data_IF_666484072701
#
_entry.id   IF_666484072701
#
_cell.length_a   1.000
_cell.length_b   1.000
_cell.length_c   1.000
_cell.angle_alpha   90.00
_cell.angle_beta   90.00
_cell.angle_gamma   90.00
#
_symmetry.space_group_name_H-M   'P 1'
#
loop_
_entity.id
_entity.type
_entity.pdbx_description
1 polymer ?
#
# COMPACT_ATOMS: atom_id res chain seq x y z
N UNK A 1 41.13 -3.75 42.64
CA UNK A 1 40.90 -4.15 43.71
C UNK A 1 39.83 -2.87 43.44
N UNK A 2 38.54 -2.87 43.98
CA UNK A 2 36.97 -2.67 43.66
C UNK A 2 36.82 -1.30 43.63
N UNK A 3 35.63 -0.97 42.32
CA UNK A 3 35.12 0.06 42.62
C UNK A 3 34.49 0.64 43.80
N UNK A 4 34.37 2.31 43.69
CA UNK A 4 33.47 3.18 44.09
C UNK A 4 33.07 4.12 42.88
N UNK A 5 31.81 3.91 42.36
CA UNK A 5 30.86 4.55 41.94
C UNK A 5 30.27 5.17 43.50
N UNK A 6 31.07 6.63 43.62
CA UNK A 6 30.14 7.49 44.58
C UNK A 6 28.72 7.99 43.97
N UNK A 7 27.73 7.14 43.88
CA UNK A 7 26.25 7.64 44.25
C UNK A 7 26.33 8.40 45.62
N UNK A 8 26.32 9.58 45.66
CA UNK A 8 25.89 10.58 46.29
C UNK A 8 24.95 11.26 46.04
N UNK A 9 23.57 10.78 46.54
CA UNK A 9 22.07 11.66 46.80
C UNK A 9 22.97 13.32 47.41
N UNK A 10 23.88 14.14 46.30
CA UNK A 10 24.25 15.17 47.35
C UNK A 10 23.30 16.06 47.06
N UNK A 11 22.58 17.19 47.62
CA UNK A 11 22.13 18.26 47.52
C UNK A 11 22.61 19.01 47.61
N UNK A 12 23.06 20.14 46.42
CA UNK A 12 24.21 20.99 45.77
C UNK A 12 24.10 21.89 47.17
N UNK A 13 25.02 22.64 48.15
CA UNK A 13 24.60 23.45 48.84
C UNK A 13 25.24 24.31 47.96
N UNK A 14 23.93 25.46 48.03
CA UNK A 14 23.74 26.61 47.05
C UNK A 14 24.45 28.10 48.41
N UNK A 15 24.29 27.32 49.86
CA UNK A 15 24.75 28.29 50.37
C UNK A 15 26.51 28.79 50.53
N UNK A 16 26.64 27.77 50.25
CA UNK A 16 28.76 28.25 49.66
C UNK A 16 28.62 29.18 48.87
N UNK A 17 28.06 29.67 47.53
CA UNK A 17 28.99 30.33 47.05
C UNK A 17 28.14 31.61 47.26
N UNK A 18 29.03 32.61 46.76
CA UNK A 18 28.91 34.05 47.64
C UNK A 18 28.50 34.87 45.83
N UNK A 19 29.23 34.59 44.26
CA UNK A 19 28.83 35.10 43.72
C UNK A 19 28.68 34.38 42.45
N UNK A 20 27.86 34.60 41.14
CA UNK A 20 27.81 33.93 40.29
C UNK A 20 28.77 33.81 39.37
N UNK A 21 30.12 34.61 39.56
CA UNK A 21 31.02 33.92 38.95
C UNK A 21 31.56 32.68 39.75
N UNK A 22 31.50 32.52 41.03
CA UNK A 22 31.97 31.60 41.90
C UNK A 22 31.37 30.05 41.03
N UNK A 23 29.74 30.12 40.88
CA UNK A 23 29.44 29.02 40.58
C UNK A 23 29.48 28.78 38.63
N UNK A 24 29.79 29.92 38.18
CA UNK A 24 30.61 29.47 36.80
C UNK A 24 31.87 28.86 36.83
N UNK A 25 32.55 29.17 37.63
CA UNK A 25 33.61 27.92 37.43
C UNK A 25 33.86 26.71 38.17
N UNK A 26 32.43 26.15 38.48
CA UNK A 26 31.92 24.91 38.98
C UNK A 26 31.62 24.02 37.76
N UNK A 27 31.84 24.74 36.71
CA UNK A 27 31.17 24.08 35.33
C UNK A 27 30.06 23.74 34.56
N UNK A 28 30.13 23.73 33.26
CA UNK A 28 28.78 24.48 32.92
C UNK A 28 28.01 22.88 32.82
N UNK A 29 28.79 21.49 32.88
CA UNK A 29 27.95 20.13 33.27
C UNK A 29 27.40 20.37 34.54
N UNK A 30 28.08 20.37 35.67
CA UNK A 30 27.78 20.34 36.98
C UNK A 30 26.05 21.27 37.19
N UNK A 31 26.34 22.51 36.41
CA UNK A 31 25.00 23.40 36.35
C UNK A 31 23.84 22.69 35.64
N UNK A 32 24.32 22.42 34.50
CA UNK A 32 23.51 21.84 33.79
C UNK A 32 22.60 20.60 34.69
N UNK A 33 22.84 19.96 35.28
CA UNK A 33 22.69 18.81 35.93
C UNK A 33 21.89 19.64 37.30
N UNK A 34 22.25 20.31 37.83
CA UNK A 34 21.38 20.94 38.86
C UNK A 34 20.23 21.69 38.80
N UNK A 35 20.37 22.25 37.43
CA UNK A 35 19.02 23.11 36.67
C UNK A 35 18.29 21.92 36.75
N UNK A 36 18.74 20.67 36.09
CA UNK A 36 17.68 19.80 35.42
C UNK A 36 17.07 18.65 36.67
N UNK A 37 17.65 18.74 37.37
CA UNK A 37 17.88 18.11 38.94
C UNK A 37 16.11 19.01 39.85
N UNK A 38 16.11 20.48 39.38
CA UNK A 38 15.71 21.63 39.99
C UNK A 38 14.28 21.60 39.06
N UNK A 39 14.20 20.97 37.79
CA UNK A 39 13.00 20.73 37.15
C UNK A 39 13.35 22.70 36.00
N UNK A 40 14.44 23.04 36.05
CA UNK A 40 14.38 24.11 35.50
C UNK A 40 15.65 24.18 34.17
N UNK A 41 14.72 25.16 33.15
CA UNK A 41 15.38 25.22 31.59
C UNK A 41 16.71 24.74 31.70
N UNK A 42 17.59 24.08 31.39
CA UNK A 42 19.46 24.08 31.42
C UNK A 42 19.70 24.37 29.97
N UNK A 43 19.09 24.74 28.98
CA UNK A 43 20.31 25.21 27.56
C UNK A 43 20.52 26.85 28.07
N UNK A 44 21.31 27.62 26.74
CA UNK A 44 22.43 28.50 27.13
C UNK A 44 23.39 28.27 27.49
N UNK A 45 23.93 29.78 27.68
CA UNK A 45 25.45 29.58 28.03
C UNK A 45 25.71 29.17 29.61
N UNK A 46 27.07 28.72 30.15
CA UNK A 46 27.10 28.53 31.53
C UNK A 46 26.86 30.09 32.12
N UNK A 47 27.53 31.02 31.97
CA UNK A 47 26.84 32.07 32.59
C UNK A 47 25.34 32.44 33.01
N UNK A 48 24.45 32.12 31.79
CA UNK A 48 23.10 31.66 31.68
C UNK A 48 22.78 30.54 32.61
N UNK A 49 23.56 29.84 32.66
CA UNK A 49 22.88 28.65 33.65
C UNK A 49 22.90 29.12 35.27
N UNK A 50 24.33 29.77 35.20
CA UNK A 50 24.57 29.97 37.09
C UNK A 50 23.82 31.39 37.31
N UNK A 51 23.52 31.84 36.39
CA UNK A 51 22.30 32.72 36.96
C UNK A 51 21.07 32.53 37.27
N UNK A 52 20.56 31.51 36.42
CA UNK A 52 19.09 31.12 36.69
C UNK A 52 19.16 30.04 38.02
N UNK A 53 20.66 29.20 38.63
CA UNK A 53 20.54 28.50 39.45
C UNK A 53 20.89 29.40 40.76
N UNK A 54 21.26 30.95 40.62
CA UNK A 54 21.51 31.64 41.65
C UNK A 54 20.17 32.21 41.96
N UNK A 55 19.36 32.36 41.01
CA UNK A 55 17.77 32.69 41.06
C UNK A 55 17.23 32.34 42.22
N UNK A 56 17.31 30.85 42.37
CA UNK A 56 17.11 29.50 43.26
C UNK A 56 17.23 30.01 44.72
N UNK A 57 18.65 30.62 45.00
CA UNK A 57 19.25 30.76 46.05
C UNK A 57 18.57 32.16 46.66
N UNK A 58 17.83 33.03 46.20
CA UNK A 58 16.89 34.51 46.74
C UNK A 58 15.82 33.79 46.33
N UNK A 59 15.06 33.41 45.65
CA UNK A 59 13.32 33.03 45.49
C UNK A 59 13.48 31.72 45.60
N UNK A 60 12.26 31.15 46.11
CA UNK A 60 11.89 29.97 46.58
C UNK A 60 10.85 29.46 44.51
N UNK A 61 11.49 27.97 44.49
CA UNK A 61 11.28 27.29 43.14
C UNK A 61 9.45 28.04 42.90
N UNK A 62 8.91 28.23 44.08
CA UNK A 62 6.88 27.92 43.94
C UNK A 62 6.89 28.93 43.27
N UNK A 63 8.04 30.40 43.34
CA UNK A 63 7.68 31.86 43.01
C UNK A 63 8.14 32.49 41.54
N UNK A 64 8.50 30.96 40.93
CA UNK A 64 9.68 31.48 39.77
C UNK A 64 8.88 31.40 38.79
N UNK A 65 8.49 32.49 37.60
CA UNK A 65 8.06 32.62 36.69
C UNK A 65 8.13 31.56 35.67
N UNK A 66 7.03 30.66 35.15
CA UNK A 66 6.81 29.42 34.33
C UNK A 66 7.81 29.57 33.14
N UNK A 67 8.37 30.85 32.56
CA UNK A 67 9.17 31.01 31.70
C UNK A 67 10.62 30.41 31.80
N UNK A 68 11.24 30.24 32.69
CA UNK A 68 12.37 29.37 33.60
C UNK A 68 12.35 27.74 34.06
N UNK A 69 10.78 27.36 33.88
CA UNK A 69 10.96 25.95 34.14
C UNK A 69 10.92 25.11 32.71
N UNK A 70 11.54 23.94 32.79
CA UNK A 70 11.33 23.16 31.33
C UNK A 70 10.17 22.44 31.36
N UNK A 71 9.58 22.69 29.93
CA UNK A 71 8.67 22.65 29.24
C UNK A 71 8.04 20.83 29.53
N UNK A 72 7.18 20.46 30.31
CA UNK A 72 6.82 18.98 30.42
C UNK A 72 5.94 18.91 29.11
N UNK A 73 5.79 17.59 28.38
CA UNK A 73 5.48 17.58 27.43
C UNK A 73 4.00 16.90 27.25
N UNK A 74 3.51 17.03 28.43
CA UNK A 74 1.99 16.77 28.80
C UNK A 74 1.05 18.12 28.83
N UNK A 75 0.11 18.38 28.16
CA UNK A 75 -1.20 18.89 27.87
C UNK A 75 -0.78 20.75 27.77
N UNK A 76 -1.18 20.97 26.57
CA UNK A 76 -2.13 22.18 26.07
C UNK A 76 -2.15 23.43 27.24
N UNK A 77 -1.73 24.58 26.01
CA UNK A 77 -2.88 25.42 25.40
C UNK A 77 -2.26 26.30 24.28
N UNK A 78 -3.58 26.90 23.44
CA UNK A 78 -3.80 27.47 22.25
C UNK A 78 -3.85 28.81 22.73
N UNK A 79 -3.29 30.03 22.21
CA UNK A 79 -3.55 31.39 21.95
C UNK A 79 -3.59 31.79 20.46
N UNK A 80 -4.14 32.08 19.43
CA UNK A 80 -4.00 32.70 18.32
C UNK A 80 -3.30 34.01 18.79
N UNK A 81 -2.48 33.96 17.67
CA UNK A 81 -1.89 35.89 17.19
C UNK A 81 -1.69 35.28 15.64
N UNK A 82 -2.80 36.31 14.63
CA UNK A 82 -2.60 36.57 13.60
C UNK A 82 -1.18 37.04 12.72
N UNK A 83 -1.02 36.21 11.54
CA UNK A 83 -0.22 37.02 10.55
C UNK A 83 -0.47 36.10 9.27
N UNK A 84 -0.29 36.86 8.57
CA UNK A 84 -0.85 36.93 6.47
C UNK A 84 0.51 36.05 6.37
N UNK A 85 0.11 35.52 5.20
CA UNK A 85 1.10 34.61 4.38
C UNK A 85 1.80 35.90 3.71
N UNK A 86 3.23 35.76 3.69
CA UNK A 86 4.22 36.67 2.58
C UNK A 86 4.89 35.57 2.07
N UNK A 87 4.34 34.86 0.59
CA UNK A 87 5.97 34.13 0.00
C UNK A 87 7.14 34.53 -0.52
N UNK A 88 8.12 33.78 -0.42
CA UNK A 88 9.26 34.34 -1.02
C UNK A 88 10.64 32.90 -0.80
N UNK A 89 10.33 32.51 -2.13
CA UNK A 89 11.17 31.03 -2.01
C UNK A 89 12.88 31.61 -2.30
N UNK A 90 14.04 30.65 -1.03
CA UNK A 90 15.02 31.00 -1.19
C UNK A 90 15.68 29.88 -0.63
N UNK A 91 16.49 28.98 -1.18
CA UNK A 91 16.81 27.83 -0.90
C UNK A 91 18.23 27.54 0.35
N UNK A 92 18.17 27.04 1.55
CA UNK A 92 18.74 27.36 2.34
C UNK A 92 18.87 26.00 3.17
N UNK A 93 20.34 25.10 2.79
CA UNK A 93 20.35 24.16 3.54
C UNK A 93 20.36 23.78 5.17
N UNK A 94 20.47 22.34 4.83
CA UNK A 94 19.62 22.12 6.46
C UNK A 94 21.27 22.04 7.27
N UNK A 95 21.10 22.41 8.31
CA UNK A 95 21.98 22.21 9.23
C UNK A 95 21.47 21.40 10.75
N UNK A 96 21.61 20.21 10.66
CA UNK A 96 21.07 19.24 12.14
C UNK A 96 22.27 18.96 13.00
N UNK A 97 21.87 19.63 14.12
CA UNK A 97 22.25 19.10 15.09
C UNK A 97 20.92 19.10 16.20
N UNK A 98 20.55 17.51 16.49
CA UNK A 98 20.26 17.72 17.68
C UNK A 98 18.55 17.61 18.07
N UNK A 99 17.75 16.68 18.09
CA UNK A 99 16.59 16.16 18.31
C UNK A 99 16.01 14.94 18.23
N UNK A 100 17.09 14.19 16.97
CA UNK A 100 16.42 13.21 15.61
C UNK A 100 15.65 11.76 16.56
N UNK A 101 16.47 11.58 17.42
CA UNK A 101 16.35 9.96 18.21
C UNK A 101 15.23 9.72 19.44
N UNK A 102 13.89 10.74 19.21
CA UNK A 102 13.14 10.49 20.13
C UNK A 102 11.82 10.36 19.10
N UNK A 103 11.58 11.55 17.96
CA UNK A 103 10.88 11.34 17.30
C UNK A 103 11.15 10.18 16.21
N UNK A 104 12.37 9.72 15.68
CA UNK A 104 12.63 8.62 14.65
C UNK A 104 12.09 7.60 15.39
N UNK A 105 11.95 7.18 16.69
CA UNK A 105 11.57 6.56 17.42
C UNK A 105 10.13 5.88 17.41
N UNK A 106 9.40 6.68 17.88
CA UNK A 106 7.93 7.17 17.73
C UNK A 106 7.70 7.17 16.06
N UNK A 107 8.19 7.39 15.28
CA UNK A 107 7.86 7.55 13.84
C UNK A 107 8.11 6.53 13.49
N UNK A 108 9.35 5.64 13.67
CA UNK A 108 9.75 3.91 13.46
C UNK A 108 8.56 2.82 14.09
N UNK A 109 8.23 2.88 15.00
CA UNK A 109 7.12 2.44 15.68
C UNK A 109 5.71 2.78 15.50
N UNK A 110 5.67 3.85 14.48
CA UNK A 110 4.15 4.25 14.12
C UNK A 110 4.23 3.01 12.61
N UNK A 111 5.35 3.35 12.05
CA UNK A 111 5.88 2.80 11.02
C UNK A 111 5.56 1.57 10.64
N UNK A 112 6.35 0.32 11.66
CA UNK A 112 5.87 -0.61 12.16
C UNK A 112 4.73 -1.61 12.15
N UNK A 113 3.83 -0.66 13.34
CA UNK A 113 2.18 -0.51 13.10
C UNK A 113 1.70 -0.36 12.04
N UNK A 114 1.50 0.62 11.32
CA UNK A 114 1.51 0.75 9.94
C UNK A 114 1.62 -0.77 8.68
N UNK A 115 3.30 -1.05 8.96
CA UNK A 115 3.61 -2.16 8.32
C UNK A 115 2.74 -3.80 8.68
N UNK A 116 2.95 -3.96 9.70
CA UNK A 116 1.64 -5.29 10.38
C UNK A 116 0.52 -5.25 10.18
N UNK A 117 -0.13 -4.26 10.16
CA UNK A 117 -1.14 -3.74 9.81
C UNK A 117 -1.81 -3.91 8.43
N UNK A 118 -0.93 -3.58 7.71
CA UNK A 118 -1.04 -3.55 5.94
C UNK A 118 -0.89 -4.78 5.88
N UNK A 119 0.21 -5.73 6.17
CA UNK A 119 0.18 -7.30 5.90
C UNK A 119 -0.56 -8.30 6.40
N UNK A 120 -1.36 -7.61 7.54
CA UNK A 120 -2.55 -8.73 7.67
C UNK A 120 -3.53 -8.23 6.98
N UNK A 121 -4.20 -7.45 5.79
CA UNK A 121 -4.73 -6.95 5.59
C UNK A 121 -4.52 -7.65 3.81
N UNK A 122 -2.94 -7.76 3.54
CA UNK A 122 -2.49 -7.94 2.63
C UNK A 122 -2.02 -9.72 2.46
N UNK A 123 -2.43 -10.60 3.76
CA UNK A 123 -2.10 -11.78 3.95
C UNK A 123 -2.41 -12.70 2.80
N UNK A 124 -3.48 -12.83 2.01
CA UNK A 124 -3.80 -13.79 0.83
C UNK A 124 -3.10 -13.24 -0.30
N UNK A 125 -2.58 -11.84 -0.70
CA UNK A 125 -2.00 -11.39 -1.62
C UNK A 125 -0.35 -11.95 -1.27
N UNK A 126 -0.11 -11.54 -0.24
CA UNK A 126 1.27 -12.56 0.08
C UNK A 126 1.66 -14.06 -0.01
N UNK A 127 0.38 -14.40 0.23
CA UNK A 127 -0.15 -15.84 0.02
C UNK A 127 0.93 -16.62 -0.94
N UNK A 128 -0.09 -15.97 -2.18
CA UNK A 128 -0.22 -15.86 -3.48
C UNK A 128 1.37 -15.44 -4.21
N UNK A 129 1.79 -14.47 -3.64
CA UNK A 129 2.88 -13.43 -4.00
C UNK A 129 4.18 -14.89 -4.02
N UNK A 130 4.34 -15.67 -2.79
CA UNK A 130 4.98 -16.83 -2.46
C UNK A 130 4.65 -18.14 -3.06
N UNK A 131 3.63 -18.68 -3.71
CA UNK A 131 3.01 -19.24 -4.21
C UNK A 131 3.78 -19.26 -5.91
N UNK A 132 3.65 -17.84 -6.05
CA UNK A 132 3.87 -17.68 -7.31
C UNK A 132 5.94 -17.77 -7.11
N UNK A 133 6.40 -17.32 -6.38
CA UNK A 133 8.23 -16.78 -6.02
C UNK A 133 8.61 -18.61 -6.24
N UNK A 134 8.12 -19.20 -5.99
CA UNK A 134 8.27 -20.80 -5.86
C UNK A 134 7.71 -21.47 -7.40
N UNK A 135 7.13 -21.28 -7.55
CA UNK A 135 6.73 -21.63 -9.11
C UNK A 135 7.59 -21.47 -10.07
N UNK A 136 8.15 -19.98 -9.74
CA UNK A 136 9.23 -19.03 -10.59
C UNK A 136 10.52 -19.84 -10.58
N UNK A 137 10.73 -20.35 -9.22
CA UNK A 137 11.97 -21.45 -9.33
C UNK A 137 12.14 -22.34 -10.11
N UNK A 138 11.27 -22.87 -10.26
CA UNK A 138 10.93 -24.19 -10.82
C UNK A 138 10.82 -24.28 -12.77
N UNK A 139 10.45 -23.11 -12.72
CA UNK A 139 10.31 -23.12 -14.25
C UNK A 139 11.13 -22.66 -15.42
N UNK A 140 11.01 -22.85 -16.39
CA UNK A 140 11.76 -22.39 -17.41
C UNK A 140 11.96 -21.29 -18.00
N UNK A 141 13.22 -20.67 -19.05
CA UNK A 141 12.63 -19.87 -19.56
C UNK A 141 11.53 -19.08 -20.15
N UNK A 142 11.22 -20.24 -21.44
CA UNK A 142 9.94 -19.72 -21.82
C UNK A 142 8.85 -19.65 -21.48
N UNK A 143 8.51 -20.61 -20.27
CA UNK A 143 7.57 -20.30 -19.31
C UNK A 143 7.39 -18.79 -18.56
N UNK A 144 8.59 -18.27 -18.24
CA UNK A 144 8.56 -17.27 -17.31
C UNK A 144 8.62 -16.10 -18.23
N UNK A 145 8.86 -16.09 -19.91
CA UNK A 145 9.09 -15.52 -20.54
C UNK A 145 7.11 -15.25 -21.11
N UNK A 146 6.78 -16.25 -20.98
CA UNK A 146 4.90 -16.48 -21.46
C UNK A 146 4.32 -15.60 -20.12
N UNK A 147 4.64 -15.79 -18.92
CA UNK A 147 3.77 -15.76 -17.84
C UNK A 147 4.16 -14.07 -17.52
N UNK A 148 4.88 -13.71 -18.13
CA UNK A 148 5.42 -11.84 -18.05
C UNK A 148 4.78 -11.56 -18.90
N UNK A 149 4.37 -12.01 -20.66
CA UNK A 149 3.41 -11.65 -21.77
C UNK A 149 2.25 -11.65 -21.08
N UNK A 150 1.64 -12.47 -20.39
CA UNK A 150 -0.08 -12.71 -19.80
C UNK A 150 0.15 -11.44 -19.15
N UNK A 151 1.12 -11.10 -17.88
CA UNK A 151 0.47 -10.32 -16.76
C UNK A 151 0.93 -8.64 -17.63
N UNK A 152 1.58 -8.58 -18.64
CA UNK A 152 2.00 -7.36 -19.54
C UNK A 152 0.31 -7.21 -20.48
N UNK A 153 -0.24 -8.11 -21.13
CA UNK A 153 -1.42 -7.82 -21.65
C UNK A 153 -2.65 -7.87 -21.17
N UNK A 154 -2.30 -8.45 -19.92
CA UNK A 154 -3.55 -7.96 -18.76
C UNK A 154 -5.05 -8.22 -19.41
N UNK A 155 -5.22 -9.35 -19.28
CA UNK A 155 -6.12 -10.47 -20.09
C UNK A 155 -6.12 -11.76 -20.34
N UNK A 156 -5.48 -13.00 -20.27
CA UNK A 156 -5.95 -14.03 -21.14
C UNK A 156 -6.52 -15.24 -20.07
N UNK A 157 -8.00 -14.75 -19.97
CA UNK A 157 -8.60 -16.05 -19.61
C UNK A 157 -8.97 -16.79 -20.73
N UNK A 158 -7.97 -17.54 -20.93
CA UNK A 158 -8.29 -18.73 -21.76
C UNK A 158 -8.11 -20.08 -20.38
N UNK A 159 -8.89 -19.88 -19.92
CA UNK A 159 -8.96 -21.75 -19.73
C UNK A 159 -10.06 -21.97 -20.32
N UNK A 160 -9.82 -22.52 -21.50
CA UNK A 160 -10.42 -23.28 -22.21
C UNK A 160 -10.30 -25.12 -21.79
N UNK A 161 -11.70 -25.10 -20.73
CA UNK A 161 -11.29 -26.47 -20.26
C UNK A 161 -11.56 -27.64 -21.93
N UNK A 162 -9.99 -28.17 -21.60
CA UNK A 162 -9.46 -29.21 -23.05
C UNK A 162 -10.51 -30.55 -21.65
N UNK A 163 -11.36 -31.42 -22.42
CA UNK A 163 -11.69 -32.67 -22.08
C UNK A 163 -10.52 -33.32 -22.71
N UNK A 164 -10.16 -34.86 -21.63
CA UNK A 164 -8.98 -35.71 -22.02
C UNK A 164 -7.51 -35.30 -22.26
N UNK A 165 -7.43 -36.00 -20.47
CA UNK A 165 -5.70 -36.50 -20.20
C UNK A 165 -6.24 -37.15 -19.01
N UNK A 166 -6.51 -38.36 -18.81
CA UNK A 166 -6.97 -39.13 -17.55
C UNK A 166 -5.17 -39.36 -17.22
N UNK A 167 -4.85 -39.15 -16.12
CA UNK A 167 -3.31 -39.85 -15.52
C UNK A 167 -3.27 -39.75 -13.88
N UNK A 168 -3.61 -40.59 -13.25
CA UNK A 168 -3.50 -41.09 -12.18
C UNK A 168 -2.27 -40.65 -11.40
N UNK A 169 -2.06 -39.16 -10.51
CA UNK A 169 -1.56 -40.17 -9.30
C UNK A 169 -1.87 -39.73 -7.64
N UNK A 170 -2.06 -40.27 -6.99
CA UNK A 170 -2.33 -40.57 -5.56
C UNK A 170 -1.51 -39.51 -4.74
N UNK A 171 -1.85 -38.72 -4.21
CA UNK A 171 -1.51 -38.19 -2.68
C UNK A 171 -2.29 -38.07 -1.79
N UNK A 172 -3.28 -38.41 -0.93
CA UNK A 172 -3.83 -37.94 0.30
C UNK A 172 -3.44 -36.57 0.72
N UNK A 173 -5.07 -35.93 1.25
CA UNK A 173 -5.28 -35.17 1.91
C UNK A 173 -7.43 -35.24 1.85
N UNK A 174 -7.37 -35.84 2.97
CA UNK A 174 -9.25 -35.71 2.68
C UNK A 174 -9.68 -34.64 3.75
N UNK A 175 -10.11 -33.60 2.80
CA UNK A 175 -11.19 -32.50 3.57
C UNK A 175 -12.07 -32.15 2.16
N UNK A 176 -13.25 -32.37 2.49
CA UNK A 176 -14.27 -31.81 1.52
C UNK A 176 -14.06 -31.18 -0.43
N UNK A 177 -13.65 -32.47 -1.03
CA UNK A 177 -14.32 -32.78 -2.56
C UNK A 177 -15.58 -32.81 -2.61
N UNK A 178 -16.46 -32.44 -2.21
CA UNK A 178 -18.27 -32.81 -2.79
C UNK A 178 -18.64 -32.06 -3.73
N UNK A 179 -18.71 -32.64 -4.86
CA UNK A 179 -18.90 -32.55 -6.08
C UNK A 179 -19.90 -31.34 -6.24
N UNK A 180 -19.41 -29.54 -6.65
CA UNK A 180 -19.95 -28.33 -6.56
C UNK A 180 -21.37 -28.86 -6.99
N UNK A 181 -22.57 -28.59 -5.87
CA UNK A 181 -24.11 -28.96 -6.59
C UNK A 181 -25.00 -27.81 -7.43
N UNK A 182 -24.28 -28.05 -8.99
CA UNK A 182 -24.75 -26.87 -9.75
C UNK A 182 -26.21 -27.57 -11.19
N UNK A 183 -27.17 -27.84 -9.98
CA UNK A 183 -28.06 -28.12 -10.86
C UNK A 183 -29.16 -27.33 -11.54
N UNK A 184 -28.34 -26.46 -11.93
CA UNK A 184 -29.05 -25.57 -13.19
C UNK A 184 -27.71 -25.37 -14.24
N UNK A 185 -26.58 -25.54 -14.07
CA UNK A 185 -25.58 -25.56 -15.30
C UNK A 185 -25.18 -23.92 -15.44
N UNK A 186 -25.01 -23.32 -14.29
CA UNK A 186 -24.92 -21.85 -14.26
C UNK A 186 -23.39 -21.80 -14.43
N UNK A 187 -22.66 -20.73 -15.17
CA UNK A 187 -21.52 -20.55 -14.82
C UNK A 187 -20.55 -20.37 -13.77
N UNK A 188 -19.36 -20.88 -13.48
CA UNK A 188 -18.77 -20.45 -12.34
C UNK A 188 -18.65 -19.18 -11.88
N UNK A 189 -18.12 -18.61 -10.70
CA UNK A 189 -17.71 -17.38 -10.51
C UNK A 189 -16.58 -17.08 -10.46
N UNK A 190 -15.68 -16.40 -9.89
CA UNK A 190 -14.95 -16.33 -9.85
C UNK A 190 -14.30 -17.17 -8.31
N UNK A 191 -14.90 -17.48 -7.51
CA UNK A 191 -15.01 -17.93 -6.10
C UNK A 191 -15.07 -19.60 -6.60
N UNK A 192 -15.27 -20.29 -8.16
CA UNK A 192 -15.57 -21.67 -8.20
C UNK A 192 -17.16 -22.19 -8.11
N UNK A 193 -17.80 -21.15 -7.20
CA UNK A 193 -19.11 -21.41 -6.24
C UNK A 193 -20.22 -21.11 -7.63
N UNK A 194 -21.65 -21.73 -8.20
CA UNK A 194 -22.46 -21.45 -9.15
C UNK A 194 -22.76 -19.72 -8.70
N UNK A 195 -22.84 -18.76 -9.99
CA UNK A 195 -23.21 -17.33 -9.24
C UNK A 195 -24.59 -17.83 -9.61
N UNK A 196 -24.94 -16.33 -8.17
CA UNK A 196 -26.13 -16.37 -7.84
C UNK A 196 -27.15 -16.24 -9.12
N UNK A 197 -28.65 -17.03 -9.63
CA UNK A 197 -28.94 -17.43 -10.69
C UNK A 197 -29.79 -16.08 -11.24
N UNK A 198 -29.93 -14.63 -10.02
CA UNK A 198 -30.48 -13.52 -10.58
C UNK A 198 -29.66 -12.93 -11.51
N UNK A 199 -28.04 -13.42 -10.60
CA UNK A 199 -27.23 -12.23 -11.66
C UNK A 199 -26.93 -12.84 -12.87
N UNK A 200 -27.05 -14.44 -13.28
CA UNK A 200 -27.32 -15.21 -14.76
C UNK A 200 -28.34 -14.24 -15.10
N UNK A 201 -29.37 -14.00 -14.82
CA UNK A 201 -30.18 -13.39 -15.68
C UNK A 201 -30.46 -12.14 -15.79
N UNK A 202 -29.73 -10.97 -14.83
CA UNK A 202 -29.10 -9.48 -15.05
C UNK A 202 -28.38 -9.57 -16.01
N UNK A 203 -27.45 -10.32 -16.19
CA UNK A 203 -25.73 -10.29 -17.33
C UNK A 203 -26.72 -11.04 -18.22
N UNK A 204 -27.62 -11.40 -18.75
CA UNK A 204 -28.51 -11.97 -19.88
C UNK A 204 -27.32 -13.67 -20.05
N UNK A 205 -26.58 -14.24 -19.66
CA UNK A 205 -25.93 -15.47 -19.73
C UNK A 205 -26.37 -16.46 -19.86
N UNK A 206 -27.86 -16.21 -19.73
CA UNK A 206 -29.20 -17.38 -19.90
C UNK A 206 -29.72 -17.67 -21.44
N UNK A 207 -29.18 -16.69 -22.20
CA UNK A 207 -29.27 -15.84 -23.36
C UNK A 207 -28.08 -16.52 -24.46
N UNK A 208 -28.43 -17.65 -25.39
CA UNK A 208 -27.00 -17.96 -26.19
C UNK A 208 -27.25 -17.19 -27.56
N UNK A 209 -26.30 -17.29 -28.48
CA UNK A 209 -26.27 -16.47 -29.67
C UNK A 209 -24.96 -17.19 -30.24
N UNK A 210 -25.56 -17.52 -31.90
CA UNK A 210 -25.02 -18.52 -32.62
C UNK A 210 -24.23 -17.61 -33.73
N UNK A 211 -22.88 -17.67 -33.89
CA UNK A 211 -22.32 -16.76 -35.31
C UNK A 211 -21.39 -18.05 -36.04
N UNK A 212 -22.66 -17.89 -37.80
CA UNK A 212 -22.50 -18.73 -38.47
C UNK A 212 -21.07 -18.79 -39.00
N UNK A 213 -20.41 -17.41 -39.18
CA UNK A 213 -19.04 -17.33 -39.61
C UNK A 213 -17.98 -17.96 -38.84
N UNK A 214 -18.18 -17.74 -37.27
CA UNK A 214 -17.08 -18.81 -36.37
C UNK A 214 -17.62 -20.50 -36.54
N UNK A 215 -18.40 -20.94 -37.55
CA UNK A 215 -18.45 -22.06 -37.34
C UNK A 215 -19.25 -22.50 -36.65
N UNK A 216 -21.05 -21.80 -36.51
CA UNK A 216 -21.99 -22.11 -35.24
C UNK A 216 -21.42 -22.37 -34.06
N UNK A 217 -20.68 -21.79 -33.88
CA UNK A 217 -20.28 -20.94 -32.30
C UNK A 217 -21.28 -20.42 -31.44
N UNK A 218 -21.57 -20.87 -29.77
CA UNK A 218 -22.39 -20.62 -29.58
C UNK A 218 -21.63 -19.44 -28.22
N UNK A 219 -22.19 -18.45 -27.97
CA UNK A 219 -21.76 -16.99 -27.31
C UNK A 219 -22.83 -16.75 -26.15
N UNK A 220 -22.31 -16.94 -24.89
CA UNK A 220 -22.98 -16.76 -23.94
C UNK A 220 -23.17 -15.25 -23.59
N UNK A 221 -24.76 -14.42 -23.20
CA UNK A 221 -24.61 -13.18 -23.65
C UNK A 221 -24.38 -12.58 -24.07
N UNK A 222 -25.42 -10.90 -24.15
CA UNK A 222 -25.22 -10.29 -25.14
C UNK A 222 -23.21 -9.91 -25.48
N UNK A 223 -23.21 -9.99 -24.15
CA UNK A 223 -21.56 -8.50 -23.67
C UNK A 223 -20.54 -9.91 -24.55
N UNK A 224 -20.22 -10.88 -24.82
CA UNK A 224 -19.63 -11.63 -25.05
C UNK A 224 -20.06 -12.21 -26.53
N UNK A 225 -21.01 -11.97 -27.13
CA UNK A 225 -21.26 -11.92 -28.33
C UNK A 225 -21.10 -10.52 -28.86
N UNK A 226 -20.71 -9.68 -28.21
CA UNK A 226 -20.47 -8.44 -29.22
C UNK A 226 -18.62 -8.26 -29.28
N UNK A 227 -18.27 -8.79 -28.17
CA UNK A 227 -16.94 -8.84 -28.24
C UNK A 227 -16.23 -10.03 -29.67
N UNK A 228 -16.95 -10.86 -29.58
CA UNK A 228 -16.16 -11.59 -30.07
C UNK A 228 -16.40 -11.54 -31.50
N UNK A 229 -16.89 -10.52 -32.15
CA UNK A 229 -16.62 -9.58 -33.61
C UNK A 229 -15.29 -9.13 -33.62
N UNK A 230 -14.69 -9.07 -32.69
CA UNK A 230 -13.33 -8.45 -32.77
C UNK A 230 -12.20 -9.28 -32.32
N UNK A 231 -12.43 -10.83 -31.65
CA UNK A 231 -11.56 -11.81 -31.72
C UNK A 231 -11.04 -12.39 -32.84
N UNK A 232 -10.06 -12.92 -32.90
CA UNK A 232 -9.01 -13.82 -33.51
C UNK A 232 -10.08 -14.55 -34.35
N UNK A 233 -10.73 -15.24 -34.13
CA UNK A 233 -11.65 -16.50 -34.14
C UNK A 233 -12.75 -16.20 -35.53
N UNK A 234 -12.97 -15.02 -35.31
CA UNK A 234 -13.73 -14.22 -36.16
C UNK A 234 -13.37 -13.40 -37.31
N UNK A 235 -12.80 -12.87 -37.06
CA UNK A 235 -11.15 -12.13 -38.07
C UNK A 235 -10.70 -13.08 -39.17
N UNK A 236 -10.62 -14.35 -38.47
CA UNK A 236 -10.32 -15.55 -39.55
C UNK A 236 -10.99 -15.95 -40.50
N UNK A 237 -12.41 -16.50 -39.68
CA UNK A 237 -13.58 -16.30 -40.49
C UNK A 237 -13.66 -15.76 -41.69
N UNK A 238 -13.63 -14.44 -41.43
CA UNK A 238 -14.26 -13.47 -42.27
C UNK A 238 -12.58 -12.98 -43.64
N UNK A 239 -11.51 -13.48 -43.05
CA UNK A 239 -10.66 -13.78 -43.97
C UNK A 239 -10.55 -14.84 -44.71
N UNK A 240 -11.63 -16.37 -44.16
CA UNK A 240 -12.05 -16.98 -45.14
C UNK A 240 -12.70 -17.08 -46.00
N UNK A 241 -13.49 -15.85 -45.89
CA UNK A 241 -14.74 -15.21 -47.09
C UNK A 241 -13.82 -14.25 -48.03
N UNK A 242 -13.21 -13.63 -47.52
CA UNK A 242 -12.05 -12.93 -48.29
C UNK A 242 -12.62 -11.47 -47.93
N UNK A 243 -13.32 -11.10 -47.21
CA UNK A 243 -13.81 -10.03 -46.68
C UNK A 243 -13.10 -9.54 -45.46
N UNK A 244 -12.66 -7.89 -45.66
CA UNK A 244 -11.56 -7.49 -44.28
C UNK A 244 -12.82 -7.19 -43.78
N UNK A 245 -12.23 -7.63 -42.22
CA UNK A 245 -12.83 -7.27 -40.55
C UNK A 245 -12.70 -5.94 -40.55
N UNK A 246 -13.42 -5.26 -40.49
CA UNK A 246 -13.42 -3.63 -40.21
C UNK A 246 -15.08 -3.05 -39.62
N UNK A 247 -14.85 -2.23 -39.06
CA UNK A 247 -15.82 -1.63 -38.28
C UNK A 247 -17.17 -1.81 -39.04
N UNK A 248 -17.70 -1.72 -40.12
CA UNK A 248 -18.66 -2.06 -41.00
C UNK A 248 -19.10 -3.36 -41.16
N UNK A 249 -18.60 -4.51 -40.97
CA UNK A 249 -19.20 -5.83 -40.46
C UNK A 249 -19.61 -6.12 -38.95
N UNK A 250 -19.20 -5.34 -37.93
CA UNK A 250 -19.11 -5.10 -36.79
C UNK A 250 -20.82 -5.58 -36.50
N UNK A 251 -21.15 -7.12 -36.16
CA UNK A 251 -22.69 -7.13 -35.71
C UNK A 251 -22.95 -7.86 -36.96
N UNK A 252 -22.57 -8.78 -37.88
CA UNK A 252 -22.85 -9.46 -38.93
C UNK A 252 -22.15 -10.69 -38.32
N UNK A 253 -23.24 -11.55 -38.26
CA UNK A 253 -23.02 -13.36 -37.92
C UNK A 253 -23.41 -13.88 -38.99
N UNK A 254 -23.79 -13.81 -39.89
CA UNK A 254 -24.60 -14.61 -41.46
C UNK A 254 -23.27 -14.44 -42.45
N UNK A 255 -23.30 -15.46 -42.92
CA UNK A 255 -22.14 -15.72 -44.41
C UNK A 255 -22.92 -15.01 -45.55
N UNK A 256 -24.36 -14.77 -45.45
CA UNK A 256 -24.87 -14.66 -46.69
C UNK A 256 -25.21 -12.60 -46.37
N UNK A 257 -25.21 -12.52 -45.18
CA UNK A 257 -25.13 -10.99 -45.32
C UNK A 257 -23.90 -10.36 -44.77
N UNK A 258 -22.61 -11.36 -44.85
CA UNK A 258 -21.48 -10.47 -44.78
C UNK A 258 -21.33 -10.44 -46.45
N UNK A 259 -21.77 -11.61 -47.02
CA UNK A 259 -21.17 -11.20 -48.67
C UNK A 259 -22.06 -10.10 -49.52
N UNK A 260 -23.29 -10.08 -48.80
CA UNK A 260 -24.20 -9.05 -49.42
C UNK A 260 -23.73 -7.65 -49.54
N UNK A 261 -23.45 -7.27 -47.95
CA UNK A 261 -23.13 -6.28 -47.19
C UNK A 261 -21.55 -5.92 -48.32
N UNK A 262 -20.72 -6.96 -48.34
CA UNK A 262 -19.70 -6.48 -48.97
C UNK A 262 -19.63 -6.44 -50.51
N UNK A 263 -20.67 -6.92 -51.54
CA UNK A 263 -20.82 -6.82 -52.52
C UNK A 263 -21.60 -5.29 -52.88
N UNK A 264 -22.03 -4.78 -51.68
CA UNK A 264 -22.96 -3.56 -51.77
C UNK A 264 -21.72 -2.02 -51.81
N UNK A 265 -20.36 -2.62 -50.77
CA UNK A 265 -19.39 -1.81 -50.52
C UNK A 265 -18.51 -2.00 -51.71
N UNK A 266 -18.39 -2.60 -52.11
CA UNK A 266 -17.44 -2.74 -53.33
C UNK A 266 -18.46 -2.04 -55.04
N UNK A 267 -19.55 -2.44 -54.98
CA UNK A 267 -19.79 -1.44 -56.12
C UNK A 267 -20.18 -0.11 -55.49
N UNK A 268 -19.92 0.51 -54.74
CA UNK A 268 -19.96 1.90 -54.17
C UNK A 268 -21.85 2.05 -53.66
N UNK A 269 -21.87 3.11 -52.88
CA UNK A 269 -23.26 3.27 -52.25
C UNK A 269 -23.85 4.16 -53.22
#
# INVERSE_FOLDING_TARGET
PALTNTDTDTNFDLAGYTTVEELLAVGGDVLKRELTSLGLKAGGTPLDRAKRLWLVKSTPLAELPRKYFAKTSRGSNNQHTHHKPNVQHGPSQPSQTGNIRGESRMDMAQQECIVVALLDQLAPVLDDTLKRSERRMTQTHSEREQELAEDISGISNTDDPNPDDGSANSDDSDEEDAPIYNPKGVPLGWDGKPIPYWLFKLHGLNHFFECEICGNERYRGRRNYEKHFTESKHAYGMRCLGIPNTKHFHGVDRIEDAMNLWKKLQMGL
#
